data_IF_543366878819
#
_entry.id   IF_543366878819
#
_cell.length_a   1.000
_cell.length_b   1.000
_cell.length_c   1.000
_cell.angle_alpha   90.00
_cell.angle_beta   90.00
_cell.angle_gamma   90.00
#
_symmetry.space_group_name_H-M   'P 1'
#
loop_
_entity.id
_entity.type
_entity.pdbx_description
1 polymer ?
#
# COMPACT_ATOMS: atom_id res chain seq x y z
N UNK A 1 -16.14 -18.72 4.02
CA UNK A 1 -15.63 -17.31 3.99
C UNK A 1 -14.60 -16.54 4.75
N UNK A 2 -14.42 -15.94 3.88
CA UNK A 2 -12.98 -14.64 4.11
C UNK A 2 -13.56 -13.79 5.32
N UNK A 3 -13.17 -13.85 6.45
CA UNK A 3 -13.34 -12.72 7.71
C UNK A 3 -13.07 -11.77 6.93
N UNK A 4 -13.95 -10.50 7.04
CA UNK A 4 -12.92 -9.35 6.56
C UNK A 4 -12.05 -8.90 7.68
N UNK A 5 -10.60 -8.63 7.68
CA UNK A 5 -9.54 -8.11 8.58
C UNK A 5 -10.05 -7.12 8.81
N UNK A 6 -10.60 -6.97 10.05
CA UNK A 6 -10.55 -5.51 10.43
C UNK A 6 -9.88 -4.43 9.99
N UNK A 7 -8.66 -4.92 10.39
CA UNK A 7 -7.42 -4.38 10.09
C UNK A 7 -6.74 -4.19 9.41
N UNK A 8 -7.42 -4.88 7.92
CA UNK A 8 -6.52 -4.78 6.82
C UNK A 8 -7.11 -4.01 5.98
N UNK A 9 -6.44 -3.35 4.65
CA UNK A 9 -6.84 -2.30 3.51
C UNK A 9 -6.04 -3.05 2.38
N UNK A 10 -7.13 -3.44 1.46
CA UNK A 10 -6.47 -3.41 0.11
C UNK A 10 -6.62 -2.23 -0.84
N UNK A 11 -5.32 -2.02 -1.55
CA UNK A 11 -4.82 -1.24 -2.35
C UNK A 11 -4.72 -1.83 -3.56
N UNK A 12 -5.38 -0.92 -4.54
CA UNK A 12 -5.08 -1.30 -6.49
C UNK A 12 -3.48 -0.10 -6.71
N UNK A 13 -2.24 -1.14 -6.85
CA UNK A 13 -1.56 0.01 -6.96
C UNK A 13 -0.95 -0.20 -8.43
N UNK A 14 -1.51 -1.45 -9.25
CA UNK A 14 -1.55 -1.20 -10.55
C UNK A 14 -2.80 -2.39 -11.11
N UNK A 15 -2.81 -1.58 -12.60
CA UNK A 15 -4.51 -2.81 -13.04
C UNK A 15 -4.06 -4.17 -13.03
N UNK A 16 -4.93 -4.78 -12.17
CA UNK A 16 -4.68 -6.25 -11.59
C UNK A 16 -3.47 -6.61 -10.70
N UNK A 17 -3.28 -5.44 -10.12
CA UNK A 17 -2.54 -6.04 -8.91
C UNK A 17 -2.70 -5.27 -7.75
N UNK A 18 -3.12 -5.90 -6.99
CA UNK A 18 -3.80 -5.50 -5.33
C UNK A 18 -2.33 -6.06 -4.27
N UNK A 19 -2.20 -4.97 -3.62
CA UNK A 19 -1.17 -5.09 -2.38
C UNK A 19 -2.36 -4.76 -0.72
N UNK A 20 -2.02 -6.10 0.11
CA UNK A 20 -2.48 -5.65 1.27
C UNK A 20 -1.65 -5.61 2.30
N UNK A 21 -2.44 -4.68 3.05
CA UNK A 21 -1.67 -3.77 4.23
C UNK A 21 -2.57 -4.26 5.33
N UNK A 22 -1.81 -4.84 6.46
CA UNK A 22 -2.30 -5.27 7.70
C UNK A 22 -1.20 -4.69 8.72
N UNK A 23 -2.18 -3.95 9.90
CA UNK A 23 -1.46 -3.62 11.10
C UNK A 23 -1.45 -4.79 12.24
N UNK A 24 -1.94 -6.19 11.88
CA UNK A 24 -2.04 -6.90 13.20
C UNK A 24 -0.83 -7.37 13.86
N UNK A 25 0.26 -7.55 13.04
CA UNK A 25 1.72 -8.19 13.24
C UNK A 25 2.45 -6.50 13.80
N UNK A 26 2.04 -5.81 14.78
CA UNK A 26 2.79 -4.34 14.72
C UNK A 26 3.86 -4.45 15.66
N UNK A 27 4.61 -3.78 15.95
CA UNK A 27 5.89 -3.67 17.15
C UNK A 27 5.32 -3.89 18.47
N UNK A 28 4.46 -3.37 18.68
CA UNK A 28 3.25 -3.61 20.08
C UNK A 28 2.88 -4.11 20.51
N UNK A 29 2.80 -5.51 19.70
CA UNK A 29 2.52 -6.80 19.65
C UNK A 29 1.36 -7.64 18.73
N UNK A 30 0.50 -8.56 19.21
CA UNK A 30 -1.08 -8.96 18.38
C UNK A 30 -2.20 -7.84 18.16
N UNK A 31 -1.71 -6.54 18.62
CA UNK A 31 -2.75 -5.70 18.90
C UNK A 31 -3.13 -5.00 17.56
N UNK A 32 -4.29 -5.37 16.56
CA UNK A 32 -4.46 -4.48 15.49
C UNK A 32 -4.91 -2.84 15.65
N UNK A 33 -4.41 -2.05 15.14
CA UNK A 33 -4.51 -0.83 15.15
C UNK A 33 -5.46 -0.58 14.11
N UNK A 34 -6.13 0.43 14.12
CA UNK A 34 -7.00 1.16 13.29
C UNK A 34 -6.30 1.91 12.52
N UNK A 35 -6.29 1.71 11.16
CA UNK A 35 -5.90 3.23 9.95
C UNK A 35 -6.25 3.18 8.70
N UNK A 36 -5.58 4.08 8.22
CA UNK A 36 -5.80 4.51 6.21
C UNK A 36 -4.87 4.11 6.07
N UNK A 37 -5.20 3.18 4.39
CA UNK A 37 -3.98 3.28 3.72
C UNK A 37 -4.16 4.16 2.61
N UNK A 38 -3.46 4.84 1.99
CA UNK A 38 -3.42 5.52 0.65
C UNK A 38 -2.44 5.22 -0.18
N UNK A 39 -2.61 4.97 -1.86
CA UNK A 39 -1.61 4.82 -2.56
C UNK A 39 -1.59 5.51 -3.60
N UNK A 40 -0.89 6.36 -3.92
CA UNK A 40 -0.28 7.31 -5.21
C UNK A 40 1.28 7.30 -5.65
N UNK A 41 0.75 6.81 -7.32
CA UNK A 41 1.70 6.79 -8.26
C UNK A 41 2.53 8.44 -8.21
N UNK A 42 3.95 8.36 -8.05
CA UNK A 42 4.76 9.25 -8.25
C UNK A 42 4.79 9.55 -9.99
N UNK A 43 5.16 10.94 -9.68
CA UNK A 43 5.34 11.33 -11.44
C UNK A 43 7.08 11.02 -11.54
N UNK A 44 7.40 10.27 -12.48
CA UNK A 44 8.74 9.70 -12.62
C UNK A 44 8.96 11.03 -14.23
N UNK A 45 10.47 11.34 -13.87
CA UNK A 45 10.68 12.00 -15.37
C UNK A 45 11.37 11.06 -16.19
N UNK A 46 11.00 11.18 -17.62
CA UNK A 46 11.14 10.62 -18.23
C UNK A 46 12.72 10.97 -18.88
N UNK A 47 14.13 10.50 -18.46
CA UNK A 47 14.79 10.46 -18.73
C UNK A 47 15.43 9.50 -20.44
N UNK A 48 15.65 10.51 -21.07
CA UNK A 48 15.99 10.37 -22.42
C UNK A 48 16.88 8.79 -22.66
N UNK A 49 16.21 7.65 -23.41
CA UNK A 49 17.04 6.85 -23.95
C UNK A 49 16.67 5.45 -23.67
N UNK A 50 16.21 4.99 -22.64
CA UNK A 50 15.99 3.71 -21.65
C UNK A 50 15.15 4.22 -21.18
N UNK A 51 13.50 3.79 -21.17
CA UNK A 51 12.35 3.66 -20.70
C UNK A 51 12.48 2.30 -19.89
N UNK A 52 13.14 2.11 -19.09
CA UNK A 52 12.54 1.63 -17.54
C UNK A 52 11.89 2.37 -16.91
N UNK A 53 10.85 1.87 -17.29
CA UNK A 53 9.22 2.15 -16.87
C UNK A 53 8.88 1.94 -15.58
N UNK A 54 10.20 2.10 -14.44
CA UNK A 54 10.13 2.02 -13.07
C UNK A 54 9.22 3.07 -12.30
N UNK A 55 7.99 2.59 -12.48
CA UNK A 55 6.75 3.44 -11.43
C UNK A 55 7.08 3.51 -10.03
N UNK A 56 7.50 4.46 -9.60
CA UNK A 56 7.64 4.62 -8.40
C UNK A 56 6.28 4.79 -7.12
N UNK A 57 5.90 4.66 -6.19
CA UNK A 57 4.28 4.69 -5.83
C UNK A 57 4.59 4.90 -4.11
N UNK A 58 4.13 5.65 -3.70
CA UNK A 58 3.86 5.85 -1.91
C UNK A 58 2.30 5.03 -1.17
N UNK A 59 2.88 4.69 -0.44
CA UNK A 59 1.40 4.03 0.07
C UNK A 59 2.19 4.94 1.90
N UNK A 60 1.09 5.34 1.94
CA UNK A 60 0.66 6.37 2.99
C UNK A 60 -0.03 5.63 4.34
N UNK A 61 0.38 5.33 5.46
CA UNK A 61 -0.72 4.85 6.91
C UNK A 61 -0.62 5.55 7.52
N UNK A 62 -2.10 6.39 7.93
CA UNK A 62 -2.28 7.10 8.82
C UNK A 62 -3.46 6.34 10.05
N UNK A 63 -2.45 6.52 11.22
CA UNK A 63 -3.26 5.98 12.42
C UNK A 63 -4.15 6.94 13.06
N UNK A 64 -5.04 6.44 13.60
CA UNK A 64 -5.71 7.02 14.94
C UNK A 64 -5.54 7.27 16.37
#
# INVERSE_FOLDING_TARGET
>A
MNTPVAHARILQVAPGINMQVSTEHNAFGDQAVPFVAQYQVLPVAETDGEALQARAGVITLSYQ
#
